data_IF_131024743255
#
_entry.id   IF_131024743255
#
_cell.length_a   1.000
_cell.length_b   1.000
_cell.length_c   1.000
_cell.angle_alpha   90.00
_cell.angle_beta   90.00
_cell.angle_gamma   90.00
#
_symmetry.space_group_name_H-M   'P 1'
#
loop_
_entity.id
_entity.type
_entity.pdbx_description
1 polymer ?
#
# COMPACT_ATOMS: atom_id res chain seq x y z
N UNK A 1 18.47 0.06 17.97
CA UNK A 1 17.27 -0.36 17.54
C UNK A 1 17.86 -1.94 16.90
N UNK A 2 18.03 -1.39 15.40
CA UNK A 2 18.53 -2.83 14.72
C UNK A 2 19.30 -3.76 15.48
N UNK A 3 21.12 -3.42 15.40
CA UNK A 3 22.36 -3.61 16.59
C UNK A 3 21.62 -4.22 17.72
N UNK A 4 20.80 -3.87 18.18
CA UNK A 4 20.78 -3.87 19.60
C UNK A 4 20.25 -5.60 19.81
N UNK A 5 19.14 -5.67 19.05
CA UNK A 5 18.30 -6.57 18.52
C UNK A 5 19.09 -7.95 18.16
N UNK A 6 19.94 -7.62 17.00
CA UNK A 6 20.99 -8.77 16.49
C UNK A 6 21.98 -9.26 17.73
N UNK A 7 22.29 -8.36 18.86
CA UNK A 7 23.23 -8.91 19.72
C UNK A 7 22.38 -9.64 20.51
N UNK A 8 21.20 -10.11 20.83
CA UNK A 8 20.52 -10.66 21.02
C UNK A 8 20.24 -11.66 21.20
N UNK A 9 20.48 -11.84 19.81
CA UNK A 9 20.29 -13.07 18.26
C UNK A 9 18.67 -12.90 17.84
N UNK A 10 18.00 -11.66 17.71
CA UNK A 10 16.94 -11.30 16.96
C UNK A 10 17.65 -10.81 15.88
N UNK A 11 17.02 -11.77 14.68
CA UNK A 11 17.50 -11.18 13.72
C UNK A 11 16.56 -10.39 12.76
N UNK A 12 16.16 -9.01 12.43
CA UNK A 12 15.58 -8.09 11.79
C UNK A 12 15.87 -8.45 9.86
N UNK A 13 14.89 -9.33 9.22
CA UNK A 13 14.71 -9.73 8.55
C UNK A 13 13.69 -8.01 7.69
N UNK A 14 13.04 -7.50 7.61
CA UNK A 14 11.99 -6.95 6.89
C UNK A 14 11.31 -5.56 8.07
N UNK A 15 11.72 -4.83 7.63
CA UNK A 15 10.78 -3.17 8.34
C UNK A 15 9.42 -2.56 7.48
N UNK A 16 8.18 -2.64 8.06
CA UNK A 16 7.04 -1.71 7.87
C UNK A 16 7.11 -0.45 8.03
N UNK A 17 6.36 -0.22 7.39
CA UNK A 17 6.06 1.33 7.90
C UNK A 17 4.66 1.99 7.21
N UNK A 18 4.30 3.04 8.09
CA UNK A 18 3.18 3.72 7.41
C UNK A 18 3.60 4.74 5.88
N UNK A 19 3.26 5.21 4.80
CA UNK A 19 3.40 6.11 3.93
C UNK A 19 3.35 7.88 4.30
N UNK A 20 3.48 7.68 5.78
CA UNK A 20 3.65 9.23 6.23
C UNK A 20 5.17 10.35 5.68
N UNK A 21 5.00 11.43 5.93
CA UNK A 21 5.93 12.56 5.31
C UNK A 21 7.50 12.22 5.85
N UNK A 22 7.36 12.02 6.95
CA UNK A 22 8.32 11.57 7.82
C UNK A 22 8.97 10.69 7.55
N UNK A 23 8.07 9.27 6.79
CA UNK A 23 8.89 7.87 6.53
C UNK A 23 8.95 7.94 5.45
N UNK A 24 8.53 8.73 4.55
CA UNK A 24 8.94 9.06 2.83
C UNK A 24 10.03 9.85 3.16
N UNK A 25 10.50 10.42 4.03
CA UNK A 25 12.22 11.31 4.17
C UNK A 25 12.84 9.77 4.20
N UNK A 26 12.32 8.60 5.64
CA UNK A 26 13.49 7.96 5.96
C UNK A 26 13.89 6.95 4.58
N UNK A 27 12.59 6.67 3.75
CA UNK A 27 12.79 5.80 2.79
C UNK A 27 13.92 6.50 2.01
N UNK A 28 13.83 7.92 1.40
CA UNK A 28 15.06 8.46 0.30
C UNK A 28 16.21 8.32 1.34
N UNK A 29 16.22 8.59 2.45
CA UNK A 29 17.62 8.55 3.11
C UNK A 29 18.20 7.09 2.82
N UNK A 30 17.72 5.56 3.02
CA UNK A 30 17.92 4.62 2.85
C UNK A 30 18.17 3.64 1.09
N UNK A 31 17.82 5.14 0.46
CA UNK A 31 17.61 5.23 -0.99
C UNK A 31 16.80 3.53 -0.98
N UNK A 32 15.48 3.62 -0.78
CA UNK A 32 14.04 2.51 -0.97
C UNK A 32 13.74 3.26 -2.12
N UNK A 33 13.23 2.29 -2.80
CA UNK A 33 12.16 2.51 -4.13
C UNK A 33 11.76 1.04 -3.88
N UNK A 34 10.54 1.05 -5.18
CA UNK A 34 9.79 -0.20 -5.84
C UNK A 34 11.00 -1.50 -6.41
N UNK A 35 11.90 -0.32 -7.28
CA UNK A 35 12.36 -1.12 -7.99
C UNK A 35 14.22 -1.39 -6.46
N UNK A 36 14.37 -1.29 -5.45
CA UNK A 36 15.65 -0.82 -4.49
C UNK A 36 14.77 -1.43 -3.30
N UNK A 37 14.09 -2.78 -3.14
CA UNK A 37 13.47 -2.23 -1.38
C UNK A 37 13.69 -2.65 -0.61
N UNK A 38 15.04 -2.83 -0.22
CA UNK A 38 16.26 -3.34 0.26
C UNK A 38 17.25 -2.64 0.57
N UNK A 39 17.51 -2.33 2.07
CA UNK A 39 18.82 -1.55 2.82
C UNK A 39 19.74 -2.64 3.30
N UNK A 40 21.23 -2.27 3.36
CA UNK A 40 22.02 -3.08 3.88
C UNK A 40 22.80 -2.05 5.24
N UNK A 41 22.45 -3.44 5.94
CA UNK A 41 23.07 -2.52 7.55
C UNK A 41 24.58 -2.72 8.08
N UNK A 42 25.48 -2.03 8.83
CA UNK A 42 27.09 -1.96 8.65
C UNK A 42 27.36 -3.52 9.29
N UNK A 43 26.57 -4.67 9.47
CA UNK A 43 26.92 -6.29 9.70
C UNK A 43 27.41 -6.51 8.60
N UNK A 44 26.84 -5.74 6.90
CA UNK A 44 26.13 -6.46 5.53
C UNK A 44 25.28 -7.36 5.47
N UNK A 45 24.20 -7.61 6.32
CA UNK A 45 23.04 -8.04 6.11
C UNK A 45 22.34 -7.46 5.30
N UNK A 46 21.26 -7.46 4.04
CA UNK A 46 20.20 -7.04 3.96
C UNK A 46 19.15 -6.92 4.29
N UNK A 47 18.03 -6.02 4.65
CA UNK A 47 16.83 -5.90 4.95
C UNK A 47 16.22 -5.02 4.26
N UNK A 48 14.77 -6.43 4.39
CA UNK A 48 14.00 -5.76 3.01
C UNK A 48 12.76 -4.60 3.60
N UNK A 49 12.54 -3.54 2.80
CA UNK A 49 11.33 -2.30 3.15
C UNK A 49 10.41 -2.51 2.45
N UNK A 50 9.23 -2.43 3.40
CA UNK A 50 7.75 -2.91 2.70
C UNK A 50 6.92 -1.36 2.95
N UNK A 51 6.25 -0.81 2.10
CA UNK A 51 5.21 -0.58 2.80
C UNK A 51 3.72 -0.88 3.40
N UNK A 52 3.41 0.04 4.40
CA UNK A 52 2.03 -0.74 4.90
C UNK A 52 0.63 -0.97 3.58
N UNK A 53 0.36 -2.32 3.44
CA UNK A 53 -0.84 -2.63 2.25
C UNK A 53 -1.46 -1.95 2.76
N UNK A 54 -2.44 -2.15 3.67
CA UNK A 54 -3.54 -1.58 3.95
C UNK A 54 -3.54 0.06 3.71
N UNK A 55 -2.72 0.69 3.87
CA UNK A 55 -2.43 2.22 3.53
C UNK A 55 -2.68 2.58 2.51
N UNK A 56 -2.26 1.50 1.49
CA UNK A 56 -1.57 1.86 -0.08
C UNK A 56 -3.06 1.42 -1.01
N UNK A 57 -3.79 0.26 -0.23
CA UNK A 57 -4.90 -0.11 -0.79
C UNK A 57 -6.01 0.78 -0.31
N UNK A 58 -5.56 1.69 0.89
CA UNK A 58 -6.88 2.95 0.96
C UNK A 58 -6.31 4.32 -0.17
N UNK A 59 -5.03 4.68 -0.10
CA UNK A 59 -4.65 5.41 -1.27
C UNK A 59 -5.61 5.63 -2.13
N UNK A 60 -5.14 4.25 -3.15
CA UNK A 60 -5.68 3.62 -4.10
C UNK A 60 -7.62 3.98 -4.22
N UNK A 61 -7.65 3.25 -3.57
CA UNK A 61 -9.73 3.59 -3.56
C UNK A 61 -9.81 4.92 -3.32
N UNK A 62 -9.46 5.80 -2.66
CA UNK A 62 -9.12 7.22 -2.75
C UNK A 62 -9.15 7.95 -3.74
N UNK A 63 -8.07 7.11 -4.60
CA UNK A 63 -8.06 7.43 -6.28
C UNK A 63 -8.92 7.18 -6.85
N UNK A 64 -9.21 5.93 -6.89
CA UNK A 64 -10.50 5.19 -7.80
C UNK A 64 -12.06 6.38 -7.45
N UNK A 65 -12.39 7.02 -6.21
CA UNK A 65 -13.37 7.42 -6.43
C UNK A 65 -13.55 8.58 -6.23
N UNK A 66 -12.25 9.69 -6.27
CA UNK A 66 -12.33 10.84 -5.96
C UNK A 66 -12.06 11.16 -7.55
N UNK A 67 -11.10 10.51 -8.30
CA UNK A 67 -10.58 11.51 -9.62
C UNK A 67 -10.38 10.30 -10.60
N UNK A 68 -10.66 8.97 -10.29
CA UNK A 68 -10.21 8.10 -11.25
C UNK A 68 -8.20 8.00 -11.42
N UNK A 69 -7.93 6.87 -12.14
CA UNK A 69 -6.60 6.83 -12.86
C UNK A 69 -6.44 6.20 -13.90
N UNK A 70 -5.57 6.31 -14.94
CA UNK A 70 -5.13 6.02 -16.21
C UNK A 70 -4.45 4.63 -16.02
N UNK A 71 -5.45 3.30 -17.13
CA UNK A 71 -5.12 2.40 -17.22
C UNK A 71 -4.61 2.07 -18.94
N UNK A 72 -3.28 2.63 -19.24
CA UNK A 72 -3.13 2.21 -20.57
C UNK A 72 -4.10 3.55 -21.38
N UNK A 73 -4.86 3.23 -22.11
CA UNK A 73 -6.06 4.62 -23.03
C UNK A 73 -7.13 4.82 -22.39
N UNK A 74 -7.30 3.92 -21.09
CA UNK A 74 -8.48 3.96 -20.82
C UNK A 74 -8.75 4.77 -19.05
N UNK A 75 -9.64 5.40 -18.98
CA UNK A 75 -9.98 6.17 -18.08
C UNK A 75 -10.67 5.29 -16.53
N UNK A 76 -9.75 4.42 -15.50
CA UNK A 76 -10.64 3.75 -14.53
C UNK A 76 -11.21 4.37 -13.83
N UNK A 77 -12.36 4.42 -13.07
CA UNK A 77 -13.45 5.60 -11.86
C UNK A 77 -14.18 4.59 -11.32
N UNK A 78 -15.06 5.53 -10.54
CA UNK A 78 -16.22 5.09 -9.74
C UNK A 78 -17.38 4.25 -11.04
N UNK A 79 -17.47 5.48 -12.21
CA UNK A 79 -18.80 5.05 -12.69
C UNK A 79 -19.53 3.66 -12.92
N UNK A 80 -18.61 3.16 -13.42
CA UNK A 80 -19.20 1.33 -13.27
C UNK A 80 -19.56 0.51 -12.07
N UNK A 81 -18.90 1.15 -10.68
CA UNK A 81 -19.40 0.82 -9.35
C UNK A 81 -20.88 1.17 -9.35
N UNK A 82 -20.98 2.29 -9.50
CA UNK A 82 -21.83 3.28 -9.02
C UNK A 82 -23.12 3.12 -10.33
N UNK A 83 -23.21 2.48 -11.58
CA UNK A 83 -23.79 1.73 -12.18
C UNK A 83 -24.39 0.19 -11.39
N UNK A 84 -23.50 -0.50 -11.30
CA UNK A 84 -23.63 -2.11 -10.73
C UNK A 84 -23.87 -1.77 -9.22
N UNK A 85 -24.58 -0.83 -8.69
CA UNK A 85 -24.92 -0.63 -6.49
C UNK A 85 -26.60 -0.21 -7.30
N UNK A 86 -26.42 0.39 -8.38
CA UNK A 86 -28.05 0.88 -8.96
C UNK A 86 -28.70 -0.43 -9.48
N UNK A 87 -28.05 -1.02 -10.35
CA UNK A 87 -28.37 -2.66 -10.89
C UNK A 87 -28.91 -3.23 -9.26
N UNK A 88 -28.43 -3.90 -8.72
CA UNK A 88 -28.20 -4.67 -7.76
C UNK A 88 -29.30 -5.03 -6.61
N UNK A 89 -30.37 -3.48 -6.61
CA UNK A 89 -31.04 -3.34 -5.81
C UNK A 89 -31.79 -4.37 -5.22
N UNK A 90 -31.56 -5.51 -5.00
CA UNK A 90 -32.64 -6.98 -4.70
C UNK A 90 -31.70 -7.33 -3.30
N UNK A 91 -33.23 -8.17 -2.46
CA UNK A 91 -32.50 -8.63 -1.32
C UNK A 91 -31.67 -9.88 -1.66
N UNK A 92 -31.25 -10.99 -2.73
CA UNK A 92 -30.15 -11.24 -2.86
C UNK A 92 -29.63 -10.96 -4.44
N UNK A 93 -28.62 -10.44 -3.71
CA UNK A 93 -27.30 -9.51 -4.82
C UNK A 93 -25.55 -10.06 -4.35
N UNK A 94 -25.47 -10.64 -5.50
CA UNK A 94 -23.86 -11.10 -5.77
C UNK A 94 -23.03 -9.99 -5.19
N UNK A 95 -23.39 -8.57 -4.71
CA UNK A 95 -22.69 -7.37 -4.69
C UNK A 95 -23.07 -6.67 -3.15
N UNK A 96 -23.34 -7.85 -2.79
CA UNK A 96 -23.89 -7.39 -0.86
C UNK A 96 -23.30 -6.56 -0.19
N UNK A 97 -21.76 -6.98 -0.38
CA UNK A 97 -20.37 -6.01 0.08
C UNK A 97 -20.49 -4.34 -0.32
N UNK A 98 -21.17 -4.47 -1.21
CA UNK A 98 -20.63 -2.80 -2.16
C UNK A 98 -22.30 -2.20 -1.98
N UNK A 99 -22.04 -0.73 -0.92
CA UNK A 99 -23.09 -0.17 -0.87
C UNK A 99 -22.75 1.26 -1.35
N UNK A 100 -23.82 2.11 -1.29
CA UNK A 100 -23.63 3.56 -1.84
C UNK A 100 -22.67 4.51 -0.62
N UNK A 101 -22.53 4.16 0.30
CA UNK A 101 -21.49 4.74 0.87
C UNK A 101 -19.82 4.23 0.94
#
# INVERSE_FOLDING_TARGET
IINELDQIGFKVICCTSDCGGGNIGLWRTLNISYDQPVFCIPNGRNIVFIPDAPHVLKLVRNWLLDTGFNLGDKIINKQPLEALVSMASTELSVCHKLSQE
#
